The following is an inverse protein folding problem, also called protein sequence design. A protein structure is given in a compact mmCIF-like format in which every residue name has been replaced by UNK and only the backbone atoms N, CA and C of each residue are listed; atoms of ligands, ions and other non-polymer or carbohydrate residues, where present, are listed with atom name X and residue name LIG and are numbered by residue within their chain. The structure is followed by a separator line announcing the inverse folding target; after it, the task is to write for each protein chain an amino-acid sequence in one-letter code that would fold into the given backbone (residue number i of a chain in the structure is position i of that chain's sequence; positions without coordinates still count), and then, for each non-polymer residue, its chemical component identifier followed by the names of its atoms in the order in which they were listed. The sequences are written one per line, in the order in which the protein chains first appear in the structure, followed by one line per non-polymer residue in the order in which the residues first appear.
data_IF_799663667618
#
_entry.id   IF_799663667618
#
_cell.length_a   1.000
_cell.length_b   1.000
_cell.length_c   1.000
_cell.angle_alpha   90.00
_cell.angle_beta   90.00
_cell.angle_gamma   90.00
#
_symmetry.space_group_name_H-M   'P 1'
#
loop_
_entity.id
_entity.type
_entity.pdbx_description
1 polymer ?
#
# COMPACT_ATOMS: atom_id res chain seq x y z
N UNK A 1 -8.17 12.83 -3.80
CA UNK A 1 -8.03 12.12 -2.82
C UNK A 1 -8.38 10.53 -2.94
N UNK A 2 -7.17 9.74 -2.73
CA UNK A 2 -7.69 8.32 -2.56
C UNK A 2 -7.63 7.67 -1.26
N UNK A 3 -9.17 7.04 -1.09
CA UNK A 3 -9.14 6.63 0.19
C UNK A 3 -8.81 6.37 0.94
N UNK A 4 -7.56 5.53 0.56
CA UNK A 4 -6.65 4.25 1.37
C UNK A 4 -5.73 5.59 1.68
N UNK A 5 -4.98 6.43 0.96
CA UNK A 5 -4.05 7.43 1.23
C UNK A 5 -4.48 8.53 2.76
N UNK A 6 -5.51 8.82 2.27
CA UNK A 6 -6.31 9.91 3.46
C UNK A 6 -6.47 8.51 5.24
N UNK A 7 -7.03 7.44 5.13
CA UNK A 7 -7.00 6.48 6.10
C UNK A 7 -5.43 6.30 6.44
N UNK A 8 -4.45 5.89 5.87
CA UNK A 8 -3.23 5.70 6.10
C UNK A 8 -2.62 6.90 6.65
N UNK A 9 -2.64 8.42 6.31
CA UNK A 9 -2.51 9.69 7.02
C UNK A 9 -3.03 9.93 8.43
N UNK A 10 -4.11 9.82 8.26
CA UNK A 10 -5.02 10.39 9.31
C UNK A 10 -5.02 9.31 10.64
N UNK A 11 -5.54 7.64 10.45
CA UNK A 11 -5.46 6.80 11.59
C UNK A 11 -4.00 5.72 11.62
N UNK A 12 -3.70 5.27 10.75
CA UNK A 12 -2.55 3.98 10.89
C UNK A 12 -1.35 4.68 10.70
N UNK A 13 -0.98 6.11 10.43
CA UNK A 13 0.41 6.72 10.64
C UNK A 13 1.08 7.23 12.22
N UNK A 14 -0.08 7.19 13.25
CA UNK A 14 -0.11 7.12 13.94
C UNK A 14 0.36 6.24 15.49
N UNK A 15 0.16 5.11 14.92
CA UNK A 15 0.37 4.09 15.65
C UNK A 15 1.52 3.50 15.82
N UNK A 16 2.44 3.56 14.44
CA UNK A 16 3.94 3.11 14.49
C UNK A 16 4.89 4.17 14.76
N UNK A 17 4.23 5.81 14.86
CA UNK A 17 4.99 6.82 15.39
C UNK A 17 5.33 6.83 16.91
N UNK A 18 3.90 6.55 17.59
CA UNK A 18 4.30 6.40 18.98
C UNK A 18 4.86 5.06 19.34
N UNK A 19 4.30 3.95 18.70
CA UNK A 19 5.66 2.53 18.91
C UNK A 19 6.79 2.64 18.96
N UNK A 20 7.25 3.54 18.00
CA UNK A 20 8.52 2.81 17.77
C UNK A 20 9.93 3.90 18.19
N UNK A 21 8.92 4.69 18.85
CA UNK A 21 9.79 6.23 19.32
C UNK A 21 10.49 7.16 18.31
N UNK A 22 10.20 7.18 16.99
CA UNK A 22 10.49 7.48 16.14
C UNK A 22 10.84 8.95 16.57
N UNK A 23 12.27 9.59 16.79
CA UNK A 23 12.34 11.10 16.67
C UNK A 23 11.67 12.00 15.98
N UNK A 24 11.68 11.50 14.34
CA UNK A 24 11.42 11.81 13.13
C UNK A 24 10.27 11.21 12.66
N UNK A 25 9.13 12.52 12.31
CA UNK A 25 8.26 11.59 11.19
C UNK A 25 8.38 10.71 9.93
N UNK A 26 9.43 11.55 9.38
CA UNK A 26 10.18 10.97 7.90
C UNK A 26 10.47 9.56 8.16
N UNK A 27 10.74 8.99 9.50
CA UNK A 27 11.38 7.75 9.87
C UNK A 27 9.78 6.44 9.46
N UNK A 28 8.88 6.66 9.42
CA UNK A 28 7.78 5.98 9.53
C UNK A 28 7.80 5.67 8.01
N UNK A 29 7.35 4.31 7.79
CA UNK A 29 7.47 4.46 6.11
C UNK A 29 5.91 4.44 5.57
N UNK A 30 6.18 5.15 4.52
CA UNK A 30 4.87 5.51 3.82
C UNK A 30 4.03 4.57 3.27
N UNK A 31 3.57 4.25 2.52
CA UNK A 31 2.98 3.65 1.24
C UNK A 31 3.53 3.49 -0.13
N UNK A 32 4.46 2.38 -0.26
CA UNK A 32 5.05 1.90 -1.63
C UNK A 32 4.50 1.64 -2.58
N UNK A 33 4.64 2.05 -3.62
CA UNK A 33 4.12 1.47 -4.93
C UNK A 33 3.76 -0.27 -4.99
N UNK A 34 2.65 -0.38 -5.39
CA UNK A 34 2.39 -1.99 -5.49
C UNK A 34 1.96 -2.56 -7.05
N UNK A 35 3.50 -3.14 -7.71
CA UNK A 35 3.31 -3.42 -8.90
C UNK A 35 2.75 -5.26 -9.05
N UNK A 36 1.72 -5.29 -9.77
CA UNK A 36 1.21 -6.52 -10.24
C UNK A 36 2.21 -6.92 -11.62
N UNK A 37 2.50 -8.04 -10.81
CA UNK A 37 3.10 -9.06 -12.20
C UNK A 37 2.40 -9.68 -12.64
N UNK A 38 1.40 -10.48 -13.51
CA UNK A 38 0.94 -11.41 -13.89
C UNK A 38 1.63 -12.27 -14.23
N UNK A 39 1.04 -13.62 -14.23
CA UNK A 39 1.64 -15.11 -14.34
C UNK A 39 1.14 -15.64 -15.69
N UNK A 40 1.71 -16.47 -16.00
CA UNK A 40 1.50 -17.07 -17.74
C UNK A 40 0.07 -17.58 -17.84
N UNK A 41 -0.65 -18.31 -16.70
CA UNK A 41 -2.01 -18.98 -16.41
C UNK A 41 -2.91 -17.67 -16.57
N UNK A 42 -2.28 -16.22 -16.16
CA UNK A 42 -3.84 -15.15 -16.52
C UNK A 42 -4.19 -14.97 -17.52
N UNK A 43 -3.55 -15.28 -18.78
CA UNK A 43 -3.50 -14.84 -20.03
C UNK A 43 -4.80 -15.79 -21.05
N UNK A 44 -5.25 -16.63 -20.25
CA UNK A 44 -5.68 -17.82 -20.72
C UNK A 44 -7.39 -17.23 -21.41
N UNK A 45 -7.01 -16.12 -22.72
CA UNK A 45 -7.92 -16.19 -23.33
C UNK A 45 -9.03 -17.30 -23.93
N UNK A 46 -10.21 -17.45 -23.21
CA UNK A 46 -11.18 -18.56 -23.60
C UNK A 46 -11.35 -17.24 -24.95
N UNK A 47 -11.46 -18.00 -26.16
CA UNK A 47 -12.33 -17.39 -27.24
C UNK A 47 -12.98 -18.59 -27.08
N UNK A 48 -14.23 -18.68 -26.41
CA UNK A 48 -15.65 -19.94 -26.56
C UNK A 48 -16.47 -19.17 -27.70
N UNK A 49 -16.03 -20.07 -28.78
CA UNK A 49 -16.53 -19.90 -30.31
C UNK A 49 -18.35 -19.68 -30.44
#
# INVERSE_FOLDING_TARGET
MFPLSFHYEDVSRQDPLLKLNHANVMEVPGSCEIRVVPTPSDFRIQNEK
#
